data_IF_850024611593
#
_entry.id   IF_850024611593
#
_cell.length_a   1.000
_cell.length_b   1.000
_cell.length_c   1.000
_cell.angle_alpha   90.00
_cell.angle_beta   90.00
_cell.angle_gamma   90.00
#
_symmetry.space_group_name_H-M   'P 1'
#
loop_
_entity.id
_entity.type
_entity.pdbx_description
1 polymer ?
#
# COMPACT_ATOMS: atom_id res chain seq x y z
N UNK A 1 19.48 -11.51 29.44
CA UNK A 1 18.61 -10.63 29.97
C UNK A 1 18.30 -9.62 28.72
N UNK A 2 18.47 -8.73 28.78
CA UNK A 2 18.52 -7.89 27.72
C UNK A 2 18.55 -8.40 26.46
N UNK A 3 19.53 -8.59 25.72
CA UNK A 3 18.88 -9.43 24.57
C UNK A 3 17.66 -10.78 24.47
N UNK A 4 17.57 -11.05 25.15
CA UNK A 4 16.16 -11.90 25.01
C UNK A 4 15.20 -11.05 25.40
N UNK A 5 15.09 -10.42 25.89
CA UNK A 5 13.89 -9.11 26.34
C UNK A 5 13.63 -8.48 25.17
N UNK A 6 14.89 -8.27 24.21
CA UNK A 6 14.86 -7.40 23.10
C UNK A 6 14.30 -8.32 21.93
N UNK A 7 14.86 -10.05 21.83
CA UNK A 7 14.31 -10.39 20.95
C UNK A 7 12.50 -10.89 21.16
N UNK A 8 11.67 -10.86 22.23
CA UNK A 8 10.73 -11.02 22.33
C UNK A 8 10.07 -9.96 22.74
N UNK A 9 10.51 -8.42 22.59
CA UNK A 9 9.95 -7.33 22.27
C UNK A 9 9.83 -7.58 20.37
N UNK A 10 10.93 -7.83 20.00
CA UNK A 10 10.60 -7.65 18.50
C UNK A 10 9.56 -8.67 18.06
N UNK A 11 9.26 -9.64 18.84
CA UNK A 11 8.54 -10.84 17.93
C UNK A 11 7.21 -10.29 18.59
N UNK A 12 7.05 -9.43 19.42
CA UNK A 12 5.60 -9.37 19.40
C UNK A 12 5.28 -7.84 19.20
N UNK A 13 6.06 -7.45 18.67
CA UNK A 13 5.71 -6.74 17.52
C UNK A 13 5.40 -6.50 15.69
N UNK A 14 6.31 -7.88 16.09
CA UNK A 14 6.36 -8.54 14.45
C UNK A 14 4.89 -9.26 14.28
N UNK A 15 4.64 -10.00 15.37
CA UNK A 15 3.09 -10.92 15.75
C UNK A 15 1.86 -10.15 15.95
N UNK A 16 2.27 -8.90 15.98
CA UNK A 16 1.05 -7.71 16.29
C UNK A 16 0.48 -6.88 14.67
N UNK A 17 1.83 -6.45 14.17
CA UNK A 17 2.07 -6.25 12.68
C UNK A 17 1.02 -7.16 11.87
N UNK A 18 1.88 -8.35 12.33
CA UNK A 18 0.84 -9.55 11.35
C UNK A 18 -0.11 -9.85 11.54
N UNK A 19 -1.20 -10.04 12.37
CA UNK A 19 -2.19 -10.13 12.75
C UNK A 19 -3.52 -8.57 12.10
N UNK A 20 -2.62 -7.87 12.77
CA UNK A 20 -3.63 -6.73 11.96
C UNK A 20 -3.43 -6.47 10.52
N UNK A 21 -2.30 -6.76 9.65
CA UNK A 21 -2.62 -7.21 8.34
C UNK A 21 -3.07 -8.27 7.89
N UNK A 22 -3.03 -9.02 8.51
CA UNK A 22 -3.72 -10.93 8.09
C UNK A 22 -5.66 -9.68 8.38
N UNK A 23 -6.54 -9.32 9.17
CA UNK A 23 -7.14 -9.32 9.29
C UNK A 23 -7.73 -7.62 8.24
N UNK A 24 -7.11 -7.24 8.13
CA UNK A 24 -7.20 -6.12 7.23
C UNK A 24 -7.01 -6.32 5.53
N UNK A 25 -6.06 -7.24 5.28
CA UNK A 25 -6.52 -7.90 3.92
C UNK A 25 -7.28 -8.71 3.65
N UNK A 26 -8.33 -9.65 5.12
CA UNK A 26 -9.11 -10.18 4.81
C UNK A 26 -10.64 -9.32 4.62
N UNK A 27 -10.80 -8.27 5.44
CA UNK A 27 -11.67 -7.29 5.37
C UNK A 27 -11.65 -6.68 3.96
N UNK A 28 -10.51 -6.36 3.48
CA UNK A 28 -10.52 -5.89 1.82
C UNK A 28 -11.23 -6.46 1.09
N UNK A 29 -10.55 -8.25 0.80
CA UNK A 29 -11.28 -8.79 -0.39
C UNK A 29 -13.04 -9.33 0.33
N UNK A 30 -13.80 -9.18 1.71
CA UNK A 30 -14.99 -8.93 1.60
C UNK A 30 -15.81 -7.62 1.05
N UNK A 31 -14.50 -6.84 0.71
CA UNK A 31 -15.49 -5.62 -0.54
C UNK A 31 -15.85 -3.89 0.69
N UNK A 32 -15.27 -4.14 1.90
CA UNK A 32 -15.55 -3.02 2.81
C UNK A 32 -14.35 -1.92 2.31
N UNK A 33 -14.61 -0.90 1.73
CA UNK A 33 -14.56 0.28 0.64
C UNK A 33 -13.57 0.99 2.15
N UNK A 34 -13.70 1.47 3.18
CA UNK A 34 -13.12 1.84 3.82
C UNK A 34 -11.73 1.68 4.48
N UNK A 35 -11.93 0.35 4.09
CA UNK A 35 -10.26 -0.07 4.92
C UNK A 35 -9.15 -0.08 4.27
N UNK A 36 -9.12 0.71 3.35
CA UNK A 36 -7.86 0.45 2.11
C UNK A 36 -6.95 1.75 3.04
N UNK A 37 -7.22 2.59 3.57
CA UNK A 37 -6.48 4.05 4.48
C UNK A 37 -5.94 3.48 5.52
N UNK A 38 -7.03 2.16 6.40
CA UNK A 38 -6.50 1.78 7.41
C UNK A 38 -5.25 0.61 6.89
N UNK A 39 -5.27 0.05 5.60
CA UNK A 39 -4.08 -0.80 5.56
C UNK A 39 -2.79 -0.19 5.04
N UNK A 40 -3.33 1.22 4.33
CA UNK A 40 -2.23 1.99 4.08
C UNK A 40 -1.33 2.51 5.37
N UNK A 41 -1.78 2.89 6.12
CA UNK A 41 -1.33 2.91 6.98
C UNK A 41 -0.80 2.31 8.35
N UNK A 42 -1.35 1.00 8.31
CA UNK A 42 -0.59 -0.11 8.44
C UNK A 42 0.60 -0.62 7.92
N UNK A 43 0.63 -0.30 6.65
CA UNK A 43 1.82 -0.80 5.80
C UNK A 43 2.84 0.13 5.94
N UNK A 44 2.22 1.38 6.30
CA UNK A 44 3.52 2.08 6.20
C UNK A 44 3.95 2.31 7.73
N UNK A 45 3.16 2.34 8.76
CA UNK A 45 3.67 1.49 10.30
C UNK A 45 4.61 0.26 10.20
N UNK A 46 4.37 -0.65 9.40
CA UNK A 46 5.30 -1.99 9.19
C UNK A 46 6.68 -1.74 8.55
N UNK A 47 6.78 -1.18 7.61
CA UNK A 47 7.63 -0.52 6.82
C UNK A 47 8.59 0.14 7.80
N UNK A 48 7.74 1.27 8.70
CA UNK A 48 8.63 1.97 9.55
C UNK A 48 9.70 1.16 10.40
N UNK A 49 8.89 0.65 11.21
CA UNK A 49 9.04 -0.85 11.82
C UNK A 49 10.64 -1.66 11.64
N UNK A 50 10.12 -1.94 10.53
CA UNK A 50 11.04 -2.89 9.73
C UNK A 50 12.60 -1.90 9.19
N UNK A 51 12.29 -1.12 8.58
CA UNK A 51 13.55 0.00 8.79
C UNK A 51 14.01 0.38 9.52
N UNK A 52 13.48 0.77 10.64
CA UNK A 52 14.16 2.24 11.76
C UNK A 52 14.13 1.17 12.88
N UNK A 53 13.75 -0.10 12.87
CA UNK A 53 13.50 -0.33 14.73
C UNK A 53 13.97 -1.46 15.01
N UNK A 54 13.72 -2.25 13.52
CA UNK A 54 13.92 -3.80 13.52
C UNK A 54 15.90 -3.81 13.41
N UNK A 55 16.48 -4.54 13.76
CA UNK A 55 17.75 -5.11 13.19
C UNK A 55 18.34 -6.17 13.79
N UNK A 56 18.66 -6.72 12.97
CA UNK A 56 18.64 -7.85 12.09
C UNK A 56 19.85 -8.66 13.22
N UNK A 57 20.92 -7.71 13.32
CA UNK A 57 21.98 -8.02 14.52
C UNK A 57 21.97 -6.87 15.23
N UNK A 58 21.10 -6.27 16.47
CA UNK A 58 21.73 -5.78 17.36
C UNK A 58 23.10 -5.38 18.16
N UNK A 59 23.79 -6.55 17.80
CA UNK A 59 24.82 -6.18 18.46
C UNK A 59 26.23 -5.76 17.61
N UNK A 60 26.86 -4.68 18.20
CA UNK A 60 28.58 -4.66 17.55
C UNK A 60 28.78 -5.78 17.29
N UNK A 61 29.40 -5.61 15.72
CA UNK A 61 30.09 -6.46 15.10
C UNK A 61 31.58 -7.49 15.78
N UNK A 62 32.30 -6.37 16.12
CA UNK A 62 33.09 -5.93 17.47
C UNK A 62 33.10 -6.97 18.52
N UNK A 63 32.08 -7.59 19.04
CA UNK A 63 31.56 -8.09 20.28
C UNK A 63 31.37 -9.53 19.93
N UNK A 64 32.10 -10.88 19.74
CA UNK A 64 31.80 -11.65 19.45
C UNK A 64 31.08 -12.57 20.33
N UNK A 65 31.17 -12.09 21.02
CA UNK A 65 30.73 -12.98 22.54
C UNK A 65 29.11 -12.70 22.15
N UNK A 66 29.08 -11.32 22.36
CA UNK A 66 27.47 -10.95 21.85
C UNK A 66 27.09 -11.33 21.12
N UNK A 67 27.51 -11.18 19.60
CA UNK A 67 27.05 -11.61 18.47
C UNK A 67 26.64 -13.40 18.73
N UNK A 68 27.49 -14.22 18.62
CA UNK A 68 27.01 -15.34 19.22
C UNK A 68 25.72 -15.68 20.23
N UNK A 69 26.04 -15.11 20.98
CA UNK A 69 24.84 -15.22 22.18
C UNK A 69 23.48 -14.85 21.25
N UNK A 70 23.45 -13.56 20.36
CA UNK A 70 22.21 -13.29 19.41
C UNK A 70 21.87 -14.18 18.64
N UNK A 71 22.88 -14.97 18.11
CA UNK A 71 22.96 -15.66 17.32
C UNK A 71 21.93 -17.47 17.86
N UNK A 72 22.54 -17.48 18.76
CA UNK A 72 21.44 -18.48 19.69
C UNK A 72 20.16 -18.41 19.75
N UNK A 73 19.80 -17.11 20.26
CA UNK A 73 18.49 -16.94 20.43
C UNK A 73 17.67 -16.17 19.51
N UNK A 74 18.29 -16.09 18.26
CA UNK A 74 17.69 -15.60 16.84
C UNK A 74 17.03 -17.23 16.44
N UNK A 75 18.10 -18.13 16.69
CA UNK A 75 18.07 -19.67 16.19
C UNK A 75 16.81 -20.07 16.86
N UNK A 76 17.31 -19.89 18.14
CA UNK A 76 15.84 -20.46 19.18
C UNK A 76 14.61 -19.84 19.42
N UNK A 77 14.46 -18.54 18.49
CA UNK A 77 13.12 -17.71 18.39
C UNK A 77 13.02 -17.39 17.02
N UNK A 78 13.29 -17.68 16.11
CA UNK A 78 13.62 -17.60 14.91
C UNK A 78 12.67 -16.27 14.58
N UNK A 79 13.25 -15.16 15.44
CA UNK A 79 13.67 -13.49 14.82
C UNK A 79 13.56 -13.24 13.45
N UNK A 80 14.76 -13.71 13.22
CA UNK A 80 14.53 -13.27 11.52
C UNK A 80 14.03 -13.82 10.20
N UNK A 81 13.58 -15.21 10.84
CA UNK A 81 12.52 -15.65 9.69
C UNK A 81 10.96 -15.22 10.20
N UNK A 82 10.78 -14.61 11.48
CA UNK A 82 9.69 -13.67 11.52
C UNK A 82 9.81 -12.92 10.68
N UNK A 83 10.53 -12.21 10.83
CA UNK A 83 10.78 -10.43 10.46
C UNK A 83 10.72 -10.69 9.02
N UNK A 84 11.17 -11.91 8.32
CA UNK A 84 11.29 -12.09 6.87
C UNK A 84 9.74 -12.21 6.25
N UNK A 85 9.00 -13.27 7.11
CA UNK A 85 7.94 -13.31 6.79
C UNK A 85 6.89 -12.51 7.16
N UNK A 86 7.22 -11.36 7.59
CA UNK A 86 6.48 -9.68 7.99
C UNK A 86 6.82 -9.29 6.51
N UNK A 87 7.99 -8.68 5.91
CA UNK A 87 8.72 -8.54 4.67
C UNK A 87 7.53 -9.01 3.69
N UNK A 88 7.41 -10.62 3.39
CA UNK A 88 6.79 -10.46 2.20
C UNK A 88 5.42 -10.52 2.65
N UNK A 89 4.49 -11.00 3.60
CA UNK A 89 3.07 -10.06 3.69
C UNK A 89 3.01 -8.51 3.19
N UNK A 90 4.17 -7.75 3.71
CA UNK A 90 4.22 -6.37 3.53
C UNK A 90 4.51 -6.38 1.99
N UNK A 91 5.24 -6.92 1.32
CA UNK A 91 5.09 -7.18 -0.48
C UNK A 91 3.96 -7.49 -0.91
N UNK A 92 2.99 -8.59 -0.20
CA UNK A 92 1.87 -8.61 -0.80
C UNK A 92 0.28 -7.25 -0.82
N UNK A 93 0.68 -6.68 0.86
CA UNK A 93 -0.01 -5.47 0.75
C UNK A 93 0.39 -4.13 -0.41
N UNK A 94 1.81 -4.42 -0.33
CA UNK A 94 2.19 -3.64 -1.61
C UNK A 94 1.32 -3.56 -2.81
N UNK A 95 0.97 -4.56 -3.42
CA UNK A 95 0.55 -5.57 -4.69
C UNK A 95 -1.08 -5.33 -4.65
N UNK A 96 -1.59 -5.04 -3.53
CA UNK A 96 -2.85 -4.68 -3.43
C UNK A 96 -3.33 -3.52 -3.13
N UNK A 97 -2.64 -2.17 -2.39
CA UNK A 97 -2.44 -1.01 -2.53
C UNK A 97 -2.63 -0.55 -4.09
N UNK A 98 -1.60 -1.14 -4.70
CA UNK A 98 -1.30 -0.62 -6.22
C UNK A 98 -2.47 -1.08 -7.14
N UNK A 99 -2.81 -2.34 -6.75
CA UNK A 99 -4.22 -2.66 -7.72
C UNK A 99 -5.15 -1.77 -7.75
N UNK A 100 -5.34 -1.25 -6.45
CA UNK A 100 -6.53 -0.16 -5.60
C UNK A 100 -6.50 1.34 -6.53
N UNK A 101 -5.21 1.55 -6.64
CA UNK A 101 -4.81 2.83 -7.03
C UNK A 101 -5.07 2.38 -8.46
N UNK A 102 -4.84 1.67 -9.05
CA UNK A 102 -4.81 1.31 -10.65
C UNK A 102 -6.33 1.15 -11.31
N UNK A 103 -7.18 0.77 -10.43
CA UNK A 103 -8.55 1.07 -10.77
C UNK A 103 -8.81 1.94 -10.39
N UNK A 104 -8.29 2.70 -9.38
CA UNK A 104 -8.99 4.35 -9.06
C UNK A 104 -8.42 5.58 -10.43
N UNK A 105 -7.75 5.60 -10.86
CA UNK A 105 -7.15 5.74 -11.58
C UNK A 105 -7.81 5.61 -13.42
N UNK A 106 -7.91 4.26 -13.31
CA UNK A 106 -8.86 3.79 -15.05
C UNK A 106 -10.33 4.78 -14.66
N UNK A 107 -10.68 4.70 -13.29
CA UNK A 107 -11.97 4.93 -13.47
C UNK A 107 -12.38 6.70 -13.62
N UNK A 108 -11.23 7.23 -12.57
CA UNK A 108 -10.67 8.92 -13.09
C UNK A 108 -10.82 8.96 -14.76
N UNK A 109 -9.91 8.20 -15.58
CA UNK A 109 -9.73 8.52 -16.72
C UNK A 109 -10.84 8.53 -17.38
N UNK A 110 -11.27 6.87 -17.75
CA UNK A 110 -12.94 6.70 -18.05
C UNK A 110 -14.12 8.34 -17.65
N UNK A 111 -14.18 8.57 -16.48
CA UNK A 111 -14.60 9.96 -16.28
C UNK A 111 -14.45 10.89 -17.31
N UNK A 112 -13.18 11.30 -16.82
CA UNK A 112 -12.80 12.31 -18.15
C UNK A 112 -13.24 12.35 -19.49
N UNK A 113 -12.85 11.10 -20.05
CA UNK A 113 -13.15 10.76 -21.90
C UNK A 113 -14.31 10.98 -21.72
N UNK A 114 -15.31 10.47 -20.82
CA UNK A 114 -16.51 10.88 -20.68
C UNK A 114 -17.23 12.03 -20.80
N UNK A 115 -16.56 12.91 -19.94
CA UNK A 115 -17.05 14.60 -20.23
C UNK A 115 -16.25 15.03 -21.06
N UNK A 116 -15.31 14.62 -21.57
CA UNK A 116 -14.88 15.50 -22.76
C UNK A 116 -15.88 14.52 -24.27
N UNK A 117 -16.35 13.62 -23.71
CA UNK A 117 -17.23 12.91 -25.09
C UNK A 117 -18.30 14.25 -25.35
N UNK A 118 -18.66 14.37 -23.77
CA UNK A 118 -20.28 15.19 -23.87
C UNK A 118 -19.61 16.47 -24.12
N UNK A 119 -18.52 17.40 -24.08
CA UNK A 119 -18.42 18.76 -24.62
C UNK A 119 -17.88 18.71 -25.85
N UNK A 120 -17.53 17.73 -26.52
CA UNK A 120 -17.21 17.26 -28.12
C UNK A 120 -19.10 17.50 -28.94
N UNK A 121 -19.27 16.84 -28.06
CA UNK A 121 -21.05 16.80 -29.00
C UNK A 121 -21.52 17.80 -28.60
N UNK A 122 -21.28 18.65 -27.61
CA UNK A 122 -22.20 20.40 -27.38
C UNK A 122 -21.55 21.22 -28.44
N UNK A 123 -20.10 20.95 -28.32
CA UNK A 123 -19.29 22.12 -29.68
C UNK A 123 -19.57 21.92 -30.30
N UNK A 124 -19.60 20.51 -30.89
CA UNK A 124 -20.57 19.74 -32.73
C UNK A 124 -22.03 20.57 -32.57
N UNK A 125 -22.99 20.13 -32.20
CA UNK A 125 -24.16 20.82 -31.97
C UNK A 125 -24.39 22.08 -31.86
N UNK A 126 -23.82 23.34 -31.23
CA UNK A 126 -23.38 24.54 -31.27
C UNK A 126 -22.70 24.94 -33.10
N UNK A 127 -21.80 24.19 -33.41
CA UNK A 127 -21.12 24.61 -34.47
C UNK A 127 -22.51 24.71 -36.08
N UNK A 128 -23.27 23.47 -35.44
CA UNK A 128 -24.44 22.98 -36.83
C UNK A 128 -25.48 24.19 -36.51
N UNK A 129 -25.38 24.65 -34.92
CA UNK A 129 -26.80 25.69 -35.42
C UNK A 129 -26.40 26.75 -35.76
N UNK A 130 -25.04 26.84 -35.40
CA UNK A 130 -24.23 28.76 -36.39
C UNK A 130 -24.16 28.38 -37.45
N UNK A 131 -24.03 26.91 -38.24
CA UNK A 131 -23.45 27.17 -39.49
C UNK A 131 -25.04 27.52 -40.31
N UNK A 132 -26.42 26.82 -39.16
CA UNK A 132 -27.85 27.05 -39.95
C UNK A 132 -28.37 27.78 -40.24
N UNK A 133 -28.09 28.72 -38.72
CA UNK A 133 -28.42 30.35 -38.77
C UNK A 133 -27.26 31.31 -39.61
N UNK A 134 -26.30 30.74 -40.06
CA UNK A 134 -25.71 31.68 -41.11
C UNK A 134 -25.80 31.53 -42.40
N UNK A 135 -26.60 30.07 -42.89
CA UNK A 135 -26.67 29.82 -44.09
C UNK A 135 -28.35 30.75 -44.39
N UNK A 136 -28.92 31.43 -43.32
CA UNK A 136 -30.32 31.91 -43.65
C UNK A 136 -30.22 33.27 -43.65
N UNK A 137 -29.09 33.64 -43.22
CA UNK A 137 -28.31 35.26 -43.62
C UNK A 137 -28.12 35.56 -45.42
N UNK A 138 -27.69 34.80 -45.51
CA UNK A 138 -26.90 34.61 -47.12
C UNK A 138 -27.94 34.31 -47.98
N UNK A 139 -29.25 33.94 -47.63
CA UNK A 139 -30.24 34.04 -48.06
C UNK A 139 -31.57 35.36 -48.54
N UNK A 140 -31.40 36.17 -47.91
CA UNK A 140 -31.59 37.48 -48.15
C UNK A 140 -31.19 38.33 -48.69
#
# INVERSE_FOLDING_TARGET
IILVSLAYAYLGAIEDIRTQLAEKVSDKVNDKIDDINELRDLYIKAAKFNSTLFFQQPVLIKNSSLTEIWKKIDRALDVNTSSRELLEQLANVHDILNLDNDKKRQEQEKKEEKCQYYWNLWFSALGLIISILGSFELLK
#
